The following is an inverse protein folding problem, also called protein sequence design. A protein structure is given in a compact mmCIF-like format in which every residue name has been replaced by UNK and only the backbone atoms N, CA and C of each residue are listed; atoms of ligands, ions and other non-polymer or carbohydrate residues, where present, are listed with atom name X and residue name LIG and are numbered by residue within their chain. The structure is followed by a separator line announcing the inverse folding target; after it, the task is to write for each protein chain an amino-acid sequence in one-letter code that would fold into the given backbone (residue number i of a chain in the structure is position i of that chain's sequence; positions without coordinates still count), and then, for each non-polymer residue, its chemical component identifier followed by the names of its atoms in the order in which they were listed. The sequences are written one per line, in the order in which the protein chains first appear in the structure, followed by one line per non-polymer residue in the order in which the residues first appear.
data_IF_594642199875
#
_entry.id   IF_594642199875
#
_cell.length_a   1.000
_cell.length_b   1.000
_cell.length_c   1.000
_cell.angle_alpha   90.00
_cell.angle_beta   90.00
_cell.angle_gamma   90.00
#
_symmetry.space_group_name_H-M   'P 1'
#
loop_
_entity.id
_entity.type
_entity.pdbx_description
1 polymer ?
#
# COMPACT_ATOMS: atom_id res chain seq x y z
N UNK A 1 -21.90 61.51 33.60
CA UNK A 1 -21.63 60.11 34.42
C UNK A 1 -22.33 59.14 33.66
N UNK A 2 -21.79 58.97 32.21
CA UNK A 2 -21.45 57.75 31.90
C UNK A 2 -21.89 56.55 32.27
N UNK A 3 -22.29 56.24 31.04
CA UNK A 3 -22.80 55.00 30.48
C UNK A 3 -22.01 54.30 29.47
N UNK A 4 -20.90 53.56 29.56
CA UNK A 4 -19.94 52.97 28.55
C UNK A 4 -20.64 51.76 28.06
N UNK A 5 -21.40 51.50 27.13
CA UNK A 5 -21.79 49.99 26.56
C UNK A 5 -20.60 49.48 26.18
N UNK A 6 -20.11 48.54 26.62
CA UNK A 6 -18.79 47.60 26.12
C UNK A 6 -19.28 46.67 25.29
N UNK A 7 -19.37 46.66 24.37
CA UNK A 7 -19.95 45.30 23.20
C UNK A 7 -18.57 44.47 22.83
N UNK A 8 -18.62 43.96 23.50
CA UNK A 8 -17.58 42.57 22.96
C UNK A 8 -18.15 42.05 22.40
N UNK A 9 -17.09 42.40 20.85
CA UNK A 9 -17.16 41.12 19.71
C UNK A 9 -16.09 40.34 20.00
N UNK A 10 -16.68 39.36 20.04
CA UNK A 10 -16.16 37.73 20.17
C UNK A 10 -15.25 37.71 18.90
N UNK A 11 -14.33 37.84 18.61
CA UNK A 11 -13.30 37.82 17.13
C UNK A 11 -12.87 36.21 17.49
N UNK A 12 -13.33 35.41 16.85
CA UNK A 12 -13.29 34.23 16.90
C UNK A 12 -12.20 33.83 15.93
N UNK A 13 -11.21 33.88 15.99
CA UNK A 13 -9.89 33.56 15.30
C UNK A 13 -9.73 32.26 15.14
N UNK A 14 -10.46 31.72 13.87
CA UNK A 14 -10.38 30.75 13.05
C UNK A 14 -9.02 30.44 12.72
N UNK A 15 -8.23 29.66 13.96
CA UNK A 15 -6.94 29.14 13.59
C UNK A 15 -7.21 28.25 12.54
N UNK A 16 -6.95 27.79 11.16
CA UNK A 16 -6.59 27.02 10.28
C UNK A 16 -5.62 26.49 10.56
N UNK A 17 -5.93 24.79 10.78
CA UNK A 17 -4.74 23.87 10.75
C UNK A 17 -4.46 23.40 9.91
N UNK A 18 -3.03 23.73 9.62
CA UNK A 18 -2.43 23.83 8.47
C UNK A 18 -1.96 22.29 8.40
N UNK A 19 -2.92 21.45 7.63
CA UNK A 19 -2.29 19.83 7.81
C UNK A 19 -1.36 19.64 6.61
N UNK A 20 -0.13 19.43 7.55
CA UNK A 20 0.97 18.96 6.99
C UNK A 20 0.84 18.34 5.79
N UNK A 21 1.45 18.48 4.52
CA UNK A 21 1.43 17.92 2.97
C UNK A 21 1.15 16.28 4.11
N UNK A 22 0.52 14.96 3.06
CA UNK A 22 1.21 13.44 3.48
C UNK A 22 2.19 13.43 2.59
N UNK A 23 2.95 13.34 3.51
CA UNK A 23 4.62 12.79 2.46
C UNK A 23 3.55 11.53 1.49
N UNK A 24 4.22 11.46 0.42
CA UNK A 24 4.02 9.90 -0.79
C UNK A 24 4.63 8.74 -0.52
N UNK A 25 3.98 8.39 -0.07
CA UNK A 25 4.95 7.05 0.54
C UNK A 25 5.18 5.85 -1.19
N UNK A 26 7.01 5.70 -0.11
CA UNK A 26 7.95 4.88 -1.27
C UNK A 26 6.95 3.94 -1.37
N UNK A 27 6.71 2.93 -2.97
CA UNK A 27 6.62 1.93 -3.34
C UNK A 27 7.58 1.06 -3.89
N UNK A 28 7.90 -0.50 -3.28
CA UNK A 28 8.74 -1.48 -3.51
C UNK A 28 8.38 -2.51 -4.12
N UNK A 29 8.41 -2.61 -5.91
CA UNK A 29 7.82 -3.75 -6.18
C UNK A 29 9.15 -5.15 -6.36
N UNK A 30 8.77 -6.09 -5.67
CA UNK A 30 9.66 -7.36 -5.56
C UNK A 30 8.98 -8.28 -6.62
N UNK A 31 9.39 -8.91 -7.47
CA UNK A 31 9.01 -10.04 -8.32
C UNK A 31 10.29 -10.96 -8.21
N UNK A 32 9.65 -12.69 -8.03
CA UNK A 32 10.49 -13.61 -7.83
C UNK A 32 10.53 -14.46 -9.24
N UNK A 33 10.77 -15.08 -10.15
CA UNK A 33 11.09 -15.05 -11.37
C UNK A 33 11.03 -16.89 -10.93
N UNK A 34 10.06 -17.45 -12.03
CA UNK A 34 9.43 -19.21 -12.33
C UNK A 34 9.16 -19.28 -10.49
N UNK A 35 8.96 -18.68 -9.58
CA UNK A 35 8.00 -18.65 -8.34
C UNK A 35 6.58 -19.47 -8.68
N UNK A 36 6.05 -20.84 -8.34
CA UNK A 36 4.95 -21.36 -7.69
C UNK A 36 3.85 -20.60 -6.90
N UNK A 37 2.79 -20.15 -7.06
CA UNK A 37 1.61 -19.64 -6.39
C UNK A 37 1.64 -20.29 -4.45
N UNK A 38 1.99 -21.86 -4.45
CA UNK A 38 2.16 -22.30 -3.40
C UNK A 38 3.48 -22.35 -2.73
N UNK A 39 4.85 -22.01 -3.15
CA UNK A 39 5.99 -22.22 -3.03
C UNK A 39 6.17 -21.38 -1.42
N UNK A 40 5.51 -20.83 -1.01
CA UNK A 40 5.77 -19.70 -0.12
C UNK A 40 4.85 -20.27 0.93
N UNK A 41 5.54 -19.96 2.63
CA UNK A 41 5.24 -21.25 3.65
C UNK A 41 3.86 -20.79 3.81
N UNK A 42 3.91 -19.45 3.84
CA UNK A 42 2.35 -18.15 4.64
C UNK A 42 0.76 -19.25 3.07
N UNK A 43 1.44 -19.99 2.00
CA UNK A 43 0.63 -20.29 1.29
C UNK A 43 0.32 -21.87 0.91
N UNK A 44 1.29 -22.55 2.08
CA UNK A 44 0.83 -24.29 2.38
C UNK A 44 1.93 -24.42 1.65
N UNK A 45 3.06 -23.86 0.99
CA UNK A 45 4.54 -24.96 0.41
C UNK A 45 5.44 -24.77 1.58
N UNK A 46 7.11 -25.38 0.66
CA UNK A 46 8.06 -25.01 1.32
C UNK A 46 8.57 -26.08 2.33
N UNK A 47 7.46 -26.35 3.43
CA UNK A 47 7.89 -26.81 4.96
C UNK A 47 8.12 -25.49 6.08
N UNK A 48 7.97 -25.68 7.04
CA UNK A 48 8.14 -24.69 7.72
C UNK A 48 10.04 -23.59 7.54
N UNK A 49 9.63 -22.44 8.01
CA UNK A 49 11.09 -21.84 8.19
C UNK A 49 11.92 -21.50 6.75
N UNK A 50 11.55 -21.84 5.79
CA UNK A 50 11.89 -21.52 4.28
C UNK A 50 11.44 -20.47 3.87
N UNK A 51 11.08 -20.07 3.97
CA UNK A 51 10.50 -18.64 3.40
C UNK A 51 9.81 -17.54 4.77
N UNK A 52 10.90 -17.31 5.80
CA UNK A 52 10.03 -16.52 7.31
C UNK A 52 10.06 -15.40 6.86
N UNK A 53 10.97 -14.59 5.74
CA UNK A 53 10.67 -13.02 5.40
C UNK A 53 9.44 -13.12 4.67
N UNK A 54 9.03 -13.18 3.58
CA UNK A 54 8.00 -13.47 3.12
C UNK A 54 6.90 -14.04 3.69
N UNK A 55 6.55 -14.65 4.98
CA UNK A 55 5.92 -15.07 5.61
C UNK A 55 5.24 -13.87 6.70
N UNK A 56 6.36 -13.45 7.23
CA UNK A 56 5.92 -12.34 7.75
C UNK A 56 5.59 -10.96 7.09
N UNK A 57 5.97 -10.62 5.57
CA UNK A 57 5.43 -10.11 5.04
C UNK A 57 4.05 -10.02 4.70
N UNK A 58 3.80 -11.42 4.55
CA UNK A 58 2.16 -11.63 4.53
C UNK A 58 1.63 -11.67 5.94
N UNK A 59 2.20 -11.62 6.80
CA UNK A 59 1.18 -11.37 8.23
C UNK A 59 1.43 -9.88 8.48
N UNK A 60 1.94 -8.85 8.24
CA UNK A 60 1.76 -7.56 8.56
C UNK A 60 1.52 -6.58 7.18
N UNK A 61 0.83 -7.68 6.46
CA UNK A 61 -0.02 -7.05 4.82
C UNK A 61 -1.34 -7.68 4.92
N UNK A 62 -1.60 -7.49 3.71
CA UNK A 62 -2.50 -8.30 2.90
C UNK A 62 -2.14 -9.39 1.78
N UNK A 63 -2.54 -10.67 1.82
CA UNK A 63 -2.09 -11.89 1.07
C UNK A 63 -3.20 -12.16 -0.06
N UNK A 64 -3.04 -11.97 -1.01
CA UNK A 64 -4.00 -12.34 -2.34
C UNK A 64 -4.09 -13.88 -2.38
N UNK A 65 -4.81 -14.87 -1.89
CA UNK A 65 -5.06 -16.31 -2.24
C UNK A 65 -5.43 -16.93 -3.45
N UNK A 66 -5.79 -15.65 -4.38
CA UNK A 66 -6.42 -15.77 -5.99
C UNK A 66 -5.50 -14.77 -6.79
N UNK A 67 -4.63 -14.87 -7.08
CA UNK A 67 -3.62 -13.49 -7.73
C UNK A 67 -3.30 -14.70 -9.09
N UNK A 68 -3.69 -14.15 -9.80
CA UNK A 68 -3.46 -14.64 -11.13
C UNK A 68 -2.35 -13.83 -12.39
N UNK A 69 -1.25 -15.05 -12.80
CA UNK A 69 -0.79 -14.33 -13.98
C UNK A 69 -1.18 -14.08 -15.28
N UNK A 70 -1.38 -13.16 -16.28
CA UNK A 70 -2.26 -12.90 -17.82
C UNK A 70 -1.97 -13.87 -18.75
N UNK A 71 -0.23 -14.17 -18.47
CA UNK A 71 0.24 -14.99 -19.06
C UNK A 71 1.64 -15.35 -18.44
N UNK A 72 1.66 -16.46 -18.41
CA UNK A 72 2.68 -17.67 -17.66
C UNK A 72 4.19 -17.90 -18.33
N UNK A 73 4.65 -16.67 -19.04
CA UNK A 73 6.09 -15.91 -19.80
C UNK A 73 6.43 -15.19 -18.89
N UNK A 74 7.52 -14.65 -18.92
CA UNK A 74 8.76 -14.12 -18.01
C UNK A 74 8.32 -13.08 -18.22
N UNK A 75 8.88 -12.45 -19.75
CA UNK A 75 8.33 -11.44 -20.61
C UNK A 75 7.43 -10.60 -20.33
N UNK A 76 6.79 -11.42 -21.51
CA UNK A 76 5.22 -10.67 -21.35
C UNK A 76 4.72 -10.40 -20.06
N UNK A 77 4.67 -11.40 -19.18
CA UNK A 77 4.02 -11.25 -17.82
C UNK A 77 4.34 -9.83 -16.86
N UNK A 78 5.75 -9.28 -16.98
CA UNK A 78 6.26 -8.03 -16.92
C UNK A 78 6.05 -7.12 -17.57
N UNK A 79 5.61 -7.29 -18.68
CA UNK A 79 5.15 -6.27 -20.19
C UNK A 79 3.85 -5.65 -19.54
N UNK A 80 2.86 -6.66 -18.73
CA UNK A 80 1.26 -6.68 -18.32
C UNK A 80 1.76 -5.74 -17.18
N UNK A 81 2.41 -6.05 -16.21
CA UNK A 81 2.61 -5.51 -14.84
C UNK A 81 2.91 -3.93 -15.45
N UNK A 82 4.09 -4.07 -16.51
CA UNK A 82 4.96 -2.47 -15.91
C UNK A 82 3.45 -1.25 -16.80
N UNK A 83 2.99 -1.71 -17.64
CA UNK A 83 2.13 -1.61 -18.44
C UNK A 83 0.71 -1.00 -18.35
N UNK A 84 0.22 -2.14 -17.76
CA UNK A 84 -1.54 -2.14 -17.19
C UNK A 84 -2.11 -2.54 -18.50
N UNK A 85 -1.56 -2.90 -19.99
CA UNK A 85 -2.19 -3.51 -20.45
C UNK A 85 -1.94 -5.04 -20.75
N UNK A 86 -3.14 -5.62 -21.58
CA UNK A 86 -3.26 -7.16 -21.94
C UNK A 86 -1.98 -7.46 -22.87
N UNK A 87 -1.09 -8.72 -22.80
CA UNK A 87 -0.46 -9.03 -23.58
C UNK A 87 -1.79 -9.37 -25.18
N UNK A 88 -1.08 -9.66 -26.28
CA UNK A 88 -1.81 -9.34 -27.71
C UNK A 88 -2.16 -11.12 -27.94
#
# INVERSE_FOLDING_TARGET
MSAAICSLSLASTIVAQQVAPKKRPNIVLIVADDMNWDTPGCLGGAGPDITPNIDRLASEGVRFEHAYVNIAVCTPSRSVMLTGLYSH
#
